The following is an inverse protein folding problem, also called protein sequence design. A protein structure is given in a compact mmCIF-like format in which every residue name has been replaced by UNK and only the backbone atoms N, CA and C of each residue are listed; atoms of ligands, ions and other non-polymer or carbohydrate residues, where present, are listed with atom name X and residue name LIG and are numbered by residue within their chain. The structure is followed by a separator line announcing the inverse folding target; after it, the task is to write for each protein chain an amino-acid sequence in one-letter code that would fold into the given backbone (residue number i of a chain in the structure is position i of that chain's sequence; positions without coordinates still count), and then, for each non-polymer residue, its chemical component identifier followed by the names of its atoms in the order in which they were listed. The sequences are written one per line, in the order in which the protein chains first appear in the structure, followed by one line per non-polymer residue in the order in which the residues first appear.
data_IF_741246816229
#
_entry.id   IF_741246816229
#
_cell.length_a   1.000
_cell.length_b   1.000
_cell.length_c   1.000
_cell.angle_alpha   90.00
_cell.angle_beta   90.00
_cell.angle_gamma   90.00
#
_symmetry.space_group_name_H-M   'P 1'
#
loop_
_entity.id
_entity.type
_entity.pdbx_description
1 polymer ?
#
# COMPACT_ATOMS: atom_id res chain seq x y z
N UNK A 1 -8.13 -8.37 -0.03
CA UNK A 1 -8.59 -8.12 -1.30
C UNK A 1 -7.49 -7.22 -1.90
N UNK A 2 -6.85 -8.17 -2.56
CA UNK A 2 -6.08 -7.15 -3.58
C UNK A 2 -6.33 -7.10 -5.03
N UNK A 3 -7.94 -6.50 -4.96
CA UNK A 3 -8.12 -6.38 -6.39
C UNK A 3 -7.20 -5.53 -7.18
N UNK A 4 -6.89 -4.41 -6.92
CA UNK A 4 -6.08 -3.71 -7.51
C UNK A 4 -4.77 -4.14 -8.15
N UNK A 5 -4.34 -5.25 -7.82
CA UNK A 5 -3.35 -6.40 -8.58
C UNK A 5 -3.70 -6.96 -9.70
N UNK A 6 -5.36 -7.06 -9.37
CA UNK A 6 -5.75 -7.96 -11.20
C UNK A 6 -6.33 -6.57 -11.85
N UNK A 7 -7.01 -5.76 -11.17
CA UNK A 7 -7.62 -4.68 -11.75
C UNK A 7 -6.89 -3.27 -12.30
N UNK A 8 -6.24 -2.83 -11.54
CA UNK A 8 -5.41 -1.30 -12.26
C UNK A 8 -3.74 -1.57 -12.59
N UNK A 9 -3.25 -2.54 -11.87
CA UNK A 9 -2.06 -2.55 -11.72
C UNK A 9 -1.34 -3.12 -12.94
N UNK A 10 -1.91 -4.24 -14.13
CA UNK A 10 -1.62 -4.73 -14.80
C UNK A 10 -1.74 -3.19 -15.95
N UNK A 11 -2.69 -2.16 -16.12
CA UNK A 11 -2.89 -0.81 -16.99
C UNK A 11 -1.42 -0.14 -16.76
N UNK A 12 -1.05 0.11 -15.64
CA UNK A 12 -0.17 1.19 -15.06
C UNK A 12 1.43 0.21 -15.41
N UNK A 13 1.42 -0.85 -14.52
CA UNK A 13 3.01 -1.57 -14.25
C UNK A 13 3.73 -1.75 -15.81
N UNK A 14 4.79 -1.90 -15.91
CA UNK A 14 5.34 -2.68 -17.45
C UNK A 14 5.85 -3.81 -16.81
N UNK A 15 6.43 -4.14 -16.16
CA UNK A 15 6.78 -5.42 -15.57
C UNK A 15 6.12 -5.69 -13.99
N UNK A 16 6.75 -7.52 -13.62
CA UNK A 16 6.00 -7.85 -12.54
C UNK A 16 6.90 -7.32 -11.51
N UNK A 17 6.36 -7.07 -10.63
CA UNK A 17 7.37 -5.73 -9.19
C UNK A 17 6.56 -6.27 -7.73
N UNK A 18 7.34 -6.31 -6.61
CA UNK A 18 7.65 -7.27 -5.18
C UNK A 18 5.96 -5.90 -4.96
N UNK A 19 5.39 -7.31 -4.08
CA UNK A 19 4.22 -6.58 -3.32
C UNK A 19 5.00 -5.74 -1.81
N UNK A 20 5.89 -5.98 -1.20
CA UNK A 20 6.12 -6.57 -0.11
C UNK A 20 7.48 -6.94 0.28
N UNK A 21 8.40 -6.76 0.91
CA UNK A 21 9.67 -7.79 1.57
C UNK A 21 9.30 -8.38 2.76
N UNK A 22 8.88 -8.00 4.04
CA UNK A 22 8.80 -8.98 5.04
C UNK A 22 7.95 -8.97 5.97
N UNK A 23 7.21 -9.76 6.71
CA UNK A 23 6.11 -9.66 7.45
C UNK A 23 6.06 -10.02 8.96
N UNK A 24 5.40 -9.44 9.89
CA UNK A 24 5.58 -10.21 11.08
C UNK A 24 4.13 -10.37 11.29
N UNK A 25 3.50 -11.65 11.86
CA UNK A 25 2.44 -11.94 11.90
C UNK A 25 2.33 -12.43 13.46
N UNK A 26 1.37 -12.19 14.53
CA UNK A 26 1.20 -13.07 15.57
C UNK A 26 0.04 -13.74 15.44
N UNK A 27 0.03 -15.16 15.58
CA UNK A 27 -0.61 -15.96 15.22
C UNK A 27 -1.69 -16.34 16.54
N UNK A 28 -2.64 -15.73 16.02
CA UNK A 28 -3.97 -14.93 16.91
C UNK A 28 -5.24 -17.08 16.32
N UNK A 29 -6.52 -17.22 17.06
CA UNK A 29 -7.45 -18.26 16.20
C UNK A 29 -7.32 -18.25 15.08
N UNK A 30 -7.95 -16.85 14.86
CA UNK A 30 -8.34 -16.23 13.32
C UNK A 30 -7.47 -16.46 12.18
N UNK A 31 -6.08 -16.07 12.61
CA UNK A 31 -4.97 -16.03 11.39
C UNK A 31 -4.41 -17.34 11.22
N UNK A 32 -4.63 -18.20 12.31
CA UNK A 32 -4.06 -19.64 12.16
C UNK A 32 -5.76 -20.27 11.30
N UNK A 33 -6.66 -19.93 11.42
CA UNK A 33 -7.99 -20.61 10.47
C UNK A 33 -7.72 -19.84 8.98
N UNK A 34 -7.24 -18.72 8.93
CA UNK A 34 -7.07 -17.82 7.65
C UNK A 34 -6.12 -18.19 6.45
N UNK A 35 -5.16 -19.20 7.15
CA UNK A 35 -3.52 -18.48 6.09
C UNK A 35 -2.76 -19.91 5.89
N UNK A 36 -1.59 -19.78 5.06
CA UNK A 36 -1.13 -21.14 4.55
C UNK A 36 -0.09 -21.07 5.73
N UNK A 37 0.26 -19.73 6.31
CA UNK A 37 1.16 -19.30 8.02
C UNK A 37 1.06 -20.42 8.66
N UNK A 38 1.83 -21.04 9.28
CA UNK A 38 1.48 -22.28 10.46
C UNK A 38 2.45 -21.51 11.37
N UNK A 39 1.61 -21.81 12.38
CA UNK A 39 2.58 -21.95 13.97
C UNK A 39 1.36 -21.63 15.17
N UNK A 40 1.76 -21.37 16.18
CA UNK A 40 1.05 -21.53 17.71
C UNK A 40 0.45 -20.18 17.85
N UNK A 41 -1.02 -20.60 18.63
CA UNK A 41 -1.30 -19.24 19.26
C UNK A 41 -0.46 -18.22 19.85
N UNK A 42 -0.76 -17.18 19.74
CA UNK A 42 0.64 -16.23 20.30
C UNK A 42 1.73 -16.39 19.52
N UNK A 43 2.23 -16.98 19.67
CA UNK A 43 3.21 -16.80 18.40
C UNK A 43 3.62 -15.73 17.83
N UNK A 44 4.51 -15.63 17.34
CA UNK A 44 4.88 -13.92 16.22
C UNK A 44 5.87 -14.87 15.08
N UNK A 45 5.73 -14.79 14.50
CA UNK A 45 6.19 -15.16 13.15
C UNK A 45 6.46 -14.45 12.38
N UNK A 46 7.93 -14.40 11.87
CA UNK A 46 8.30 -13.43 10.49
C UNK A 46 9.07 -14.20 9.08
N UNK A 47 8.68 -13.73 8.29
CA UNK A 47 8.86 -13.90 6.98
C UNK A 47 9.03 -12.85 6.33
N UNK A 48 9.42 -13.30 4.41
CA UNK A 48 9.59 -12.76 3.95
C UNK A 48 8.97 -13.16 2.52
N UNK A 49 8.30 -12.19 1.98
CA UNK A 49 7.57 -12.20 1.12
C UNK A 49 8.17 -12.17 -0.10
N UNK A 50 8.38 -13.23 -1.09
CA UNK A 50 8.88 -13.23 -2.41
C UNK A 50 7.91 -13.40 -3.87
N UNK A 51 6.94 -13.18 -3.52
CA UNK A 51 6.09 -12.97 -4.72
C UNK A 51 5.63 -11.55 -4.90
N UNK A 52 6.02 -12.10 -6.92
CA UNK A 52 5.64 -10.43 -7.27
C UNK A 52 4.33 -10.62 -7.67
N UNK A 53 3.83 -9.21 -7.64
CA UNK A 53 2.62 -8.88 -8.37
C UNK A 53 3.12 -9.41 -10.35
N UNK A 54 2.09 -10.22 -10.64
CA UNK A 54 2.22 -10.53 -11.99
C UNK A 54 1.64 -9.35 -12.98
N UNK A 55 2.18 -9.11 -13.80
CA UNK A 55 1.94 -8.06 -14.69
C UNK A 55 1.07 -8.69 -16.39
N UNK A 56 0.01 -9.26 -15.77
CA UNK A 56 -0.14 -10.20 -17.11
C UNK A 56 -1.06 -9.45 -18.57
N UNK A 57 -0.65 -8.91 -19.43
CA UNK A 57 -1.13 -7.97 -20.15
C UNK A 57 -2.70 -8.09 -20.19
N UNK A 58 -3.14 -7.48 -20.41
CA UNK A 58 -4.22 -7.10 -21.07
C UNK A 58 -3.39 -6.42 -22.12
N UNK A 59 -3.03 -7.48 -22.99
CA UNK A 59 -2.36 -7.40 -24.31
C UNK A 59 -2.78 -5.93 -24.70
N UNK A 60 -2.42 -5.12 -25.01
CA UNK A 60 -2.89 -3.71 -25.95
C UNK A 60 -3.59 -2.61 -25.12
N UNK A 61 -4.03 -3.00 -24.04
CA UNK A 61 -4.31 -1.76 -23.27
C UNK A 61 -3.96 -0.79 -22.53
N UNK A 62 -2.30 -0.59 -22.46
CA UNK A 62 -1.59 -0.64 -21.31
C UNK A 62 -1.70 1.16 -21.52
N UNK A 63 -1.70 1.96 -20.39
CA UNK A 63 -1.59 3.85 -20.12
C UNK A 63 -0.46 4.03 -21.06
N UNK A 64 -0.38 4.62 -22.17
CA UNK A 64 0.95 5.11 -22.66
C UNK A 64 1.83 5.99 -21.74
N UNK A 65 3.23 5.69 -21.81
CA UNK A 65 4.07 7.22 -20.58
C UNK A 65 3.66 6.22 -19.37
N UNK A 66 4.77 7.39 -18.50
CA UNK A 66 4.40 7.56 -17.12
C UNK A 66 3.29 7.55 -16.55
N UNK A 67 3.16 6.87 -15.66
CA UNK A 67 2.14 6.71 -14.21
C UNK A 67 2.31 7.96 -13.31
N UNK A 68 1.43 8.29 -13.18
CA UNK A 68 1.18 9.52 -11.85
C UNK A 68 0.00 9.35 -11.13
N UNK A 69 0.26 8.59 -9.84
CA UNK A 69 -0.43 8.66 -8.86
C UNK A 69 -1.15 9.43 -7.83
N UNK A 70 -2.13 9.85 -7.95
CA UNK A 70 -2.38 11.26 -6.59
C UNK A 70 -2.54 10.44 -5.33
N UNK A 71 -1.91 11.07 -4.04
CA UNK A 71 -1.82 10.70 -3.03
C UNK A 71 -2.42 11.33 -1.94
N UNK A 72 -3.94 11.62 -1.33
CA UNK A 72 -4.46 12.41 -0.61
C UNK A 72 -4.50 12.02 1.14
N UNK A 73 -4.72 13.11 1.81
CA UNK A 73 -4.86 12.46 3.54
C UNK A 73 -6.01 11.28 3.60
N UNK A 74 -6.59 11.10 3.04
CA UNK A 74 -7.66 10.08 3.12
C UNK A 74 -7.09 8.62 2.26
N UNK A 75 -5.78 8.52 1.65
CA UNK A 75 -5.24 7.06 1.28
C UNK A 75 -4.66 6.51 2.71
N UNK A 76 -5.53 4.96 2.68
CA UNK A 76 -5.22 4.33 3.81
C UNK A 76 -5.26 3.12 3.62
N UNK A 77 -4.63 2.05 4.30
CA UNK A 77 -4.65 0.17 3.92
C UNK A 77 -4.24 0.02 2.35
N UNK A 78 -4.95 -0.87 2.14
CA UNK A 78 -4.46 -1.54 0.47
C UNK A 78 -3.97 -0.18 -0.60
N UNK A 79 -4.80 0.92 -0.33
CA UNK A 79 -3.83 2.21 -1.51
C UNK A 79 -2.95 2.52 -0.79
N UNK A 80 -2.45 2.28 0.29
CA UNK A 80 -0.65 2.47 0.37
C UNK A 80 0.13 1.27 0.52
N UNK A 81 -0.33 -0.01 -0.16
CA UNK A 81 0.19 -0.82 -0.32
C UNK A 81 0.65 -0.91 -1.64
N UNK A 82 -0.27 -0.06 -2.48
CA UNK A 82 -0.55 -0.41 -3.94
C UNK A 82 0.68 0.98 -4.27
N UNK A 83 0.44 2.26 -3.72
CA UNK A 83 1.35 3.17 -3.99
C UNK A 83 3.00 2.71 -3.35
N UNK A 84 3.21 2.17 -2.68
CA UNK A 84 4.79 1.78 -2.23
C UNK A 84 4.84 0.79 -3.06
N UNK A 85 4.31 0.17 -3.27
CA UNK A 85 5.05 -1.19 -3.98
C UNK A 85 5.22 -0.79 -5.73
N UNK A 86 4.49 0.39 -6.07
CA UNK A 86 4.81 1.12 -7.55
C UNK A 86 5.73 1.79 -7.49
N UNK A 87 5.81 2.73 -6.23
CA UNK A 87 7.32 3.93 -6.09
C UNK A 87 8.35 3.56 -5.88
N UNK A 88 8.25 1.61 -4.81
CA UNK A 88 9.55 1.14 -4.88
C UNK A 88 9.84 0.66 -6.08
N UNK A 89 9.38 0.24 -6.88
CA UNK A 89 9.73 -0.44 -8.12
C UNK A 89 9.81 0.51 -9.12
N UNK A 90 9.85 1.72 -9.36
CA UNK A 90 9.53 2.82 -9.97
C UNK A 90 8.81 2.45 -11.56
N UNK A 91 7.72 2.18 -10.87
CA UNK A 91 6.82 1.91 -12.08
C UNK A 91 5.60 3.19 -12.24
N UNK A 92 5.24 4.27 -10.93
CA UNK A 92 4.78 4.72 -10.79
C UNK A 92 5.29 6.03 -10.14
N UNK A 93 4.45 7.26 -10.76
CA UNK A 93 5.44 8.45 -9.66
C UNK A 93 4.54 8.90 -8.65
N UNK A 94 4.53 8.74 -7.55
CA UNK A 94 3.75 9.43 -6.29
C UNK A 94 3.52 10.73 -6.23
N UNK A 95 2.54 11.36 -6.59
CA UNK A 95 2.11 12.62 -6.48
C UNK A 95 1.09 13.09 -5.06
N UNK A 96 1.71 14.11 -4.66
CA UNK A 96 0.47 14.61 -3.13
C UNK A 96 1.30 15.23 -2.05
N UNK A 97 0.41 14.84 -1.11
CA UNK A 97 1.02 15.63 0.14
C UNK A 97 1.32 13.94 1.56
N UNK A 98 2.84 14.39 1.56
CA UNK A 98 2.76 13.22 3.11
C UNK A 98 1.92 12.75 3.60
N UNK A 99 1.56 11.37 3.64
CA UNK A 99 0.32 10.74 4.54
C UNK A 99 0.78 10.27 5.70
N UNK A 100 0.65 10.81 6.74
CA UNK A 100 0.87 10.56 7.97
C UNK A 100 0.00 9.42 9.02
N UNK A 101 -0.55 8.96 8.01
CA UNK A 101 -1.70 7.34 8.34
C UNK A 101 -1.08 6.27 7.18
N UNK A 102 0.51 6.54 7.15
CA UNK A 102 1.18 5.46 6.45
C UNK A 102 1.38 4.05 7.42
N UNK A 103 0.20 3.61 7.43
CA UNK A 103 0.19 1.83 8.43
C UNK A 103 0.98 0.78 7.12
N UNK A 104 1.83 0.06 7.44
CA UNK A 104 2.18 -1.02 7.31
C UNK A 104 1.68 -2.27 7.79
N UNK A 105 0.37 -2.11 8.66
CA UNK A 105 -0.55 -2.92 9.26
C UNK A 105 -1.64 -3.59 8.86
N UNK A 106 -1.72 -4.75 8.63
CA UNK A 106 -3.37 -5.49 8.66
C UNK A 106 -3.90 -6.56 9.35
N UNK A 107 -4.56 -7.33 8.42
CA UNK A 107 -5.12 -8.64 9.88
C UNK A 107 -5.98 -7.88 11.02
N UNK A 108 -6.77 -6.95 11.04
CA UNK A 108 -7.11 -6.06 11.74
C UNK A 108 -8.44 -7.14 12.47
N UNK A 109 -8.65 -7.16 13.90
CA UNK A 109 -9.10 -7.87 14.66
C UNK A 109 -10.12 -6.91 16.16
N UNK A 110 -11.24 -7.54 16.58
CA UNK A 110 -11.92 -6.59 17.27
C UNK A 110 -12.23 -7.68 18.02
N UNK A 111 -11.60 -6.95 19.59
CA UNK A 111 -11.62 -7.97 20.56
C UNK A 111 -12.81 -6.96 21.81
N UNK A 112 -13.97 -7.39 21.90
CA UNK A 112 -14.36 -6.94 23.03
C UNK A 112 -14.13 -7.28 24.70
N UNK A 113 -13.85 -6.06 25.44
CA UNK A 113 -13.75 -6.11 26.56
C UNK A 113 -14.55 -6.69 27.35
N UNK A 114 -14.21 -7.72 28.64
CA UNK A 114 -14.78 -8.46 29.00
C UNK A 114 -15.32 -7.65 30.44
N UNK A 115 -15.40 -6.25 30.90
CA UNK A 115 -15.88 -5.62 32.08
C UNK A 115 -16.62 -4.52 31.68
N UNK A 116 -16.32 -3.87 30.29
CA UNK A 116 -17.03 -2.60 29.86
C UNK A 116 -17.64 -2.52 28.84
N UNK A 117 -17.60 -3.98 28.02
CA UNK A 117 -18.25 -4.01 26.71
C UNK A 117 -17.51 -3.57 25.71
N UNK A 118 -16.70 -2.30 25.70
CA UNK A 118 -15.90 -1.83 24.78
C UNK A 118 -15.32 -2.50 23.76
N UNK A 119 -15.29 -1.69 22.95
CA UNK A 119 -14.65 -2.71 20.95
C UNK A 119 -13.06 -2.11 20.99
N UNK A 120 -11.86 -2.73 21.30
CA UNK A 120 -10.53 -2.84 20.80
C UNK A 120 -10.21 -3.56 19.89
N UNK A 121 -10.02 -2.51 18.80
CA UNK A 121 -9.69 -3.22 17.47
C UNK A 121 -7.98 -2.47 16.90
N UNK A 122 -7.42 -4.19 16.75
CA UNK A 122 -6.00 -3.98 16.02
C UNK A 122 -5.54 -4.66 15.26
N UNK A 123 -4.36 -4.63 14.69
CA UNK A 123 -3.75 -5.49 14.01
C UNK A 123 -2.77 -6.11 14.00
N UNK A 124 -2.73 -7.35 13.36
CA UNK A 124 -2.24 -8.95 13.91
C UNK A 124 -1.04 -9.22 12.85
N UNK A 125 -1.23 -8.47 12.45
CA UNK A 125 -0.04 -8.57 11.07
C UNK A 125 1.00 -7.06 10.43
N UNK A 126 1.72 -6.98 10.20
CA UNK A 126 2.99 -5.20 10.29
C UNK A 126 3.51 -6.08 8.99
N UNK A 127 3.44 -4.88 7.73
CA UNK A 127 4.36 -5.67 6.63
C UNK A 127 5.49 -4.82 6.41
N UNK A 128 6.41 -4.92 5.65
CA UNK A 128 7.32 -4.16 5.20
C UNK A 128 7.10 -3.40 3.69
N UNK A 129 7.71 -2.79 3.24
CA UNK A 129 7.37 -2.04 1.93
C UNK A 129 8.65 -3.48 1.01
N UNK A 130 8.31 -3.37 -0.10
CA UNK A 130 9.46 -3.93 -1.19
C UNK A 130 11.28 -3.12 -0.58
N UNK A 131 11.14 -1.76 -1.09
CA UNK A 131 12.26 -1.63 -0.54
C UNK A 131 13.10 -1.22 1.07
N UNK A 132 12.29 -2.07 1.77
CA UNK A 132 12.93 -2.39 3.18
C UNK A 132 12.69 -1.65 4.18
N UNK A 133 12.25 0.04 3.75
CA UNK A 133 12.00 0.38 4.68
C UNK A 133 10.95 0.25 5.83
N UNK A 134 10.52 0.47 6.77
CA UNK A 134 9.45 0.07 7.88
C UNK A 134 8.53 1.36 7.52
N UNK A 135 7.55 1.39 7.73
CA UNK A 135 6.88 2.99 7.79
C UNK A 135 5.59 2.90 8.73
N UNK A 136 5.57 2.13 9.42
CA UNK A 136 4.66 2.64 11.18
C UNK A 136 4.54 3.14 11.24
N UNK A 137 5.87 4.31 11.37
CA UNK A 137 6.26 5.27 11.68
C UNK A 137 6.69 6.55 11.28
N UNK A 138 6.85 6.32 9.72
CA UNK A 138 7.11 7.63 8.94
C UNK A 138 6.18 7.33 7.96
N UNK A 139 5.39 8.71 7.48
CA UNK A 139 4.47 9.06 6.18
C UNK A 139 5.03 8.49 5.02
N UNK A 140 4.62 8.17 3.70
CA UNK A 140 5.31 8.15 2.59
C UNK A 140 5.31 9.56 2.11
N UNK A 141 6.75 9.66 1.70
CA UNK A 141 7.11 11.42 0.77
C UNK A 141 6.99 10.53 -0.79
N UNK A 142 6.28 11.68 -0.59
CA UNK A 142 5.47 11.79 -2.10
C UNK A 142 6.84 12.13 -2.87
N UNK A 143 7.26 11.85 -4.03
CA UNK A 143 8.11 11.79 -5.30
C UNK A 143 7.67 13.21 -6.12
N UNK A 144 6.39 14.22 -5.92
CA UNK A 144 6.19 14.80 -6.39
C UNK A 144 4.94 15.59 -5.69
N UNK A 145 5.84 16.45 -4.69
CA UNK A 145 4.45 17.11 -4.15
C UNK A 145 3.55 18.02 -4.45
N UNK A 146 2.31 17.86 -3.95
CA UNK A 146 0.97 18.79 -3.97
C UNK A 146 0.50 19.00 -2.49
N UNK A 147 -0.19 19.99 -2.78
CA UNK A 147 -0.77 20.45 -0.99
C UNK A 147 -2.32 19.71 -1.09
N UNK A 148 -2.62 19.24 0.13
CA UNK A 148 -3.79 19.48 0.41
C UNK A 148 -5.46 19.76 -0.35
N UNK A 149 -4.76 21.26 -0.16
CA UNK A 149 -6.04 22.17 -0.74
C UNK A 149 -6.06 21.73 -2.47
N UNK A 150 -4.84 21.60 -2.95
CA UNK A 150 -4.61 21.73 -4.01
C UNK A 150 -5.17 19.97 -4.43
N UNK A 151 -5.11 19.15 -3.54
CA UNK A 151 -5.41 18.00 -3.92
C UNK A 151 -6.89 17.06 -3.88
N UNK A 152 -7.38 18.15 -3.14
CA UNK A 152 -8.75 18.20 -2.98
C UNK A 152 -9.84 19.25 -3.58
N UNK A 153 -8.78 19.94 -4.55
CA UNK A 153 -10.04 20.46 -5.62
C UNK A 153 -9.58 19.77 -7.05
N UNK A 154 -10.48 20.41 -7.64
CA UNK A 154 -10.39 19.77 -9.33
C UNK A 154 -8.99 20.47 -9.93
N UNK A 155 -7.94 21.33 -8.98
CA UNK A 155 -7.22 21.88 -9.78
C UNK A 155 -5.58 20.70 -9.54
N UNK A 156 -5.98 19.53 -8.82
CA UNK A 156 -4.69 18.95 -8.60
C UNK A 156 -4.47 18.11 -9.83
N UNK A 157 -5.08 17.38 -10.83
CA UNK A 157 -4.94 17.01 -12.67
C UNK A 157 -3.94 18.42 -13.03
N UNK A 158 -4.44 19.54 -13.06
CA UNK A 158 -4.21 20.78 -14.00
C UNK A 158 -2.24 20.91 -13.44
N UNK A 159 -1.84 21.24 -11.90
CA UNK A 159 -1.04 21.32 -11.14
C UNK A 159 -0.23 20.52 -11.31
N UNK A 160 -0.39 19.01 -11.30
CA UNK A 160 0.44 17.94 -11.24
C UNK A 160 0.88 18.08 -13.74
N UNK A 161 -0.21 18.24 -14.27
CA UNK A 161 0.35 18.75 -15.64
C UNK A 161 1.14 19.40 -15.65
N UNK A 162 0.72 20.18 -15.03
CA UNK A 162 2.64 21.45 -15.34
C UNK A 162 3.36 21.30 -15.24
N UNK A 163 3.52 20.55 -13.86
CA UNK A 163 5.02 19.96 -13.21
C UNK A 163 5.34 19.13 -13.95
N UNK A 164 4.51 18.51 -15.28
CA UNK A 164 4.82 17.04 -16.01
C UNK A 164 5.42 18.17 -17.13
N UNK A 165 4.86 19.02 -17.40
CA UNK A 165 5.71 19.77 -18.61
C UNK A 165 6.81 20.29 -18.36
N UNK A 166 6.76 21.02 -17.28
CA UNK A 166 7.90 22.15 -16.72
C UNK A 166 9.13 20.96 -16.13
N UNK A 167 9.27 19.32 -16.09
CA UNK A 167 10.42 18.91 -15.66
C UNK A 167 10.78 17.60 -17.25
N UNK A 168 10.05 17.86 -18.25
CA UNK A 168 10.45 17.29 -19.40
C UNK A 168 11.32 17.68 -19.95
#
# INVERSE_FOLDING_TARGET
DHYWQQGIAPYIASRPFPFLSNFKIRMTERNIKLGPIKGNQGEVIEGTFNQLVPVDAHKGLKIPGRAYLLMGPLSYSSTILFLTSLQDSRQAVIAGHSNVRSCTTGRIQTHVLSGSNLELTMPTLIFTRPSGKEHCQQPIEPDVYVSNEVINSNEAVEHLAKYITANR
#
